data_IF_550712521711
#
_entry.id   IF_550712521711
#
_cell.length_a   1.000
_cell.length_b   1.000
_cell.length_c   1.000
_cell.angle_alpha   90.00
_cell.angle_beta   90.00
_cell.angle_gamma   90.00
#
_symmetry.space_group_name_H-M   'P 1'
#
loop_
_entity.id
_entity.type
_entity.pdbx_description
1 polymer ?
#
# COMPACT_ATOMS: atom_id res chain seq x y z
N UNK A 1 -24.20 29.55 -2.57
CA UNK A 1 -23.23 29.34 -3.06
C UNK A 1 -22.56 27.76 -2.33
N UNK A 2 -22.77 28.19 -1.20
CA UNK A 2 -21.79 26.97 0.01
C UNK A 2 -21.71 25.46 -1.31
N UNK A 3 -23.28 25.10 -1.30
CA UNK A 3 -23.70 23.75 -1.90
C UNK A 3 -23.46 23.71 -3.14
N UNK A 4 -23.24 24.10 -3.73
CA UNK A 4 -22.81 23.87 -5.12
C UNK A 4 -20.57 23.90 -5.80
N UNK A 5 -20.33 24.67 -4.61
CA UNK A 5 -18.88 24.27 -4.28
C UNK A 5 -18.44 22.81 -3.61
N UNK A 6 -19.50 22.33 -2.77
CA UNK A 6 -19.42 21.27 -2.27
C UNK A 6 -19.87 19.89 -3.29
N UNK A 7 -20.84 20.17 -4.19
CA UNK A 7 -21.05 18.96 -5.16
C UNK A 7 -19.87 19.14 -5.76
N UNK A 8 -19.19 20.09 -6.50
CA UNK A 8 -18.20 20.04 -7.61
C UNK A 8 -16.94 19.68 -7.32
N UNK A 9 -16.45 19.33 -5.46
CA UNK A 9 -15.94 18.94 -4.63
C UNK A 9 -15.80 17.40 -4.92
N UNK A 10 -17.19 16.89 -4.89
CA UNK A 10 -17.86 15.26 -4.54
C UNK A 10 -18.05 14.83 -6.13
N UNK A 11 -17.45 16.23 -7.37
CA UNK A 11 -17.30 15.40 -8.69
C UNK A 11 -16.01 14.95 -8.41
N UNK A 12 -15.05 15.97 -8.66
CA UNK A 12 -13.64 16.27 -8.27
C UNK A 12 -12.99 14.69 -7.45
N UNK A 13 -13.74 14.21 -6.61
CA UNK A 13 -13.33 13.14 -5.89
C UNK A 13 -13.56 12.35 -6.35
N UNK A 14 -14.61 11.47 -7.24
CA UNK A 14 -15.76 10.60 -7.81
C UNK A 14 -14.73 10.40 -9.22
N UNK A 15 -14.02 11.83 -9.96
CA UNK A 15 -13.36 11.55 -11.05
C UNK A 15 -11.66 11.12 -10.47
N UNK A 16 -11.38 11.53 -9.41
CA UNK A 16 -9.60 10.63 -9.07
C UNK A 16 -9.99 9.74 -8.30
N UNK A 17 -11.20 9.17 -7.96
CA UNK A 17 -11.09 7.45 -7.74
C UNK A 17 -11.26 6.84 -8.69
N UNK A 18 -12.30 7.05 -9.41
CA UNK A 18 -11.98 6.67 -11.67
C UNK A 18 -11.00 6.24 -11.58
N UNK A 19 -10.30 7.61 -11.90
CA UNK A 19 -8.44 7.31 -12.56
C UNK A 19 -7.56 6.58 -11.53
N UNK A 20 -7.47 7.39 -10.31
CA UNK A 20 -6.46 6.01 -8.83
C UNK A 20 -6.75 4.50 -9.55
N UNK A 21 -8.26 4.10 -9.42
CA UNK A 21 -8.61 2.67 -10.16
C UNK A 21 -7.72 2.49 -11.24
N UNK A 22 -8.22 3.06 -12.23
CA UNK A 22 -7.12 2.86 -13.84
C UNK A 22 -5.90 2.73 -14.11
N UNK A 23 -5.65 3.90 -13.15
CA UNK A 23 -3.35 3.73 -12.51
C UNK A 23 -3.15 2.39 -12.02
N UNK A 24 -3.94 1.86 -10.91
CA UNK A 24 -4.21 0.94 -10.09
C UNK A 24 -4.32 -0.28 -10.73
N UNK A 25 -4.91 -0.29 -11.92
CA UNK A 25 -5.21 -1.80 -12.48
C UNK A 25 -3.88 -2.07 -13.69
N UNK A 26 -2.56 -1.63 -13.69
CA UNK A 26 -1.81 -1.75 -14.15
C UNK A 26 -0.56 -2.01 -13.36
N UNK A 27 -0.46 -3.27 -12.76
CA UNK A 27 0.88 -3.00 -11.90
C UNK A 27 1.77 -3.76 -12.89
N UNK A 28 2.60 -2.89 -12.47
CA UNK A 28 4.04 -2.66 -13.28
C UNK A 28 4.82 -4.02 -12.93
N UNK A 29 5.58 -4.19 -14.30
CA UNK A 29 6.60 -5.65 -14.11
C UNK A 29 7.40 -5.43 -12.46
N UNK A 30 7.98 -4.24 -12.25
CA UNK A 30 8.45 -4.29 -10.71
C UNK A 30 7.64 -4.62 -9.93
N UNK A 31 6.16 -4.13 -9.91
CA UNK A 31 5.52 -4.55 -8.55
C UNK A 31 5.16 -6.32 -8.76
N UNK A 32 4.93 -6.32 -9.62
CA UNK A 32 4.39 -7.73 -9.66
C UNK A 32 5.83 -8.88 -9.64
N UNK A 33 6.95 -8.38 -9.94
CA UNK A 33 8.18 -9.26 -9.50
C UNK A 33 8.56 -9.65 -8.23
N UNK A 34 8.07 -7.76 -7.39
CA UNK A 34 7.88 -7.62 -6.09
C UNK A 34 6.99 -8.55 -5.40
N UNK A 35 5.92 -8.63 -5.33
CA UNK A 35 4.86 -9.42 -5.40
C UNK A 35 5.24 -11.27 -5.96
N UNK A 36 5.32 -11.50 -6.58
CA UNK A 36 6.23 -12.61 -6.64
C UNK A 36 6.82 -13.23 -5.71
N UNK A 37 7.90 -12.34 -5.78
CA UNK A 37 9.45 -13.26 -4.70
C UNK A 37 8.65 -12.84 -3.22
N UNK A 38 8.09 -11.54 -2.37
CA UNK A 38 7.26 -11.80 -1.46
C UNK A 38 6.73 -13.06 -1.49
N UNK A 39 5.85 -13.52 -2.41
CA UNK A 39 5.10 -14.72 -2.11
C UNK A 39 5.67 -16.09 -2.22
N UNK A 40 6.59 -16.10 -3.11
CA UNK A 40 8.18 -17.35 -2.68
C UNK A 40 9.02 -17.18 -1.87
N UNK A 41 9.27 -16.51 -1.59
CA UNK A 41 10.42 -16.01 -0.38
C UNK A 41 10.25 -15.06 1.00
N UNK A 42 9.26 -14.34 0.82
CA UNK A 42 8.81 -13.46 1.86
C UNK A 42 8.97 -14.43 3.34
N UNK A 43 8.49 -15.13 3.49
CA UNK A 43 9.04 -15.53 4.70
C UNK A 43 10.73 -15.97 5.33
N UNK A 44 11.57 -16.29 4.13
CA UNK A 44 13.00 -16.39 4.45
C UNK A 44 13.31 -14.89 4.79
N UNK A 45 13.00 -14.09 3.99
CA UNK A 45 13.32 -12.95 3.60
C UNK A 45 12.57 -11.90 5.02
N UNK A 46 11.73 -12.13 5.94
CA UNK A 46 11.06 -11.94 6.81
C UNK A 46 12.70 -11.10 7.74
N UNK A 47 12.89 -10.30 8.40
CA UNK A 47 14.12 -9.43 9.15
C UNK A 47 13.65 -9.95 10.41
N UNK A 48 14.68 -10.63 10.43
CA UNK A 48 14.75 -11.38 12.11
C UNK A 48 15.63 -10.08 13.49
N UNK A 49 15.66 -10.52 14.59
CA UNK A 49 16.15 -9.66 15.23
C UNK A 49 15.52 -8.52 15.51
N UNK A 50 16.21 -7.10 15.56
CA UNK A 50 16.33 -5.87 15.93
C UNK A 50 15.24 -5.60 14.68
N UNK A 51 15.39 -6.27 13.91
CA UNK A 51 14.52 -5.31 12.72
C UNK A 51 13.03 -6.39 12.49
N UNK A 52 12.87 -7.37 13.02
CA UNK A 52 11.54 -7.57 12.94
C UNK A 52 10.59 -7.28 13.71
N UNK A 53 10.77 -5.60 13.83
CA UNK A 53 9.67 -4.90 14.68
C UNK A 53 8.85 -5.63 15.75
N UNK A 54 8.94 -6.94 15.85
CA UNK A 54 8.28 -7.57 16.85
C UNK A 54 9.06 -7.00 18.19
N UNK A 55 8.17 -6.05 19.14
CA UNK A 55 8.58 -5.69 20.54
C UNK A 55 9.01 -7.26 21.27
N UNK A 56 9.57 -7.80 21.24
CA UNK A 56 9.99 -8.90 22.13
C UNK A 56 11.15 -9.47 21.89
N UNK A 57 11.93 -8.06 22.27
CA UNK A 57 13.11 -7.90 23.06
C UNK A 57 12.74 -8.26 24.57
N UNK A 58 12.11 -9.63 24.99
CA UNK A 58 12.79 -10.41 26.23
C UNK A 58 14.10 -10.13 26.62
N UNK A 59 14.38 -8.68 27.15
CA UNK A 59 15.86 -8.68 27.61
C UNK A 59 16.07 -9.48 28.67
N UNK A 60 17.35 -10.09 28.06
CA UNK A 60 17.97 -10.88 29.12
C UNK A 60 18.26 -10.64 30.45
N UNK A 61 17.75 -10.86 31.25
CA UNK A 61 17.72 -10.60 33.18
C UNK A 61 19.40 -10.33 33.11
#
# INVERSE_FOLDING_TARGET
MKSKKQKARQLLVAEYRVEALRLARSVSANQRRFFDVAAAQGKELEPSGWLAGTSLTKLPN
#
